data_IF_333069944059
#
_entry.id   IF_333069944059
#
_cell.length_a   1.000
_cell.length_b   1.000
_cell.length_c   1.000
_cell.angle_alpha   90.00
_cell.angle_beta   90.00
_cell.angle_gamma   90.00
#
_symmetry.space_group_name_H-M   'P 1'
#
loop_
_entity.id
_entity.type
_entity.pdbx_description
1 polymer ?
#
# COMPACT_ATOMS: atom_id res chain seq x y z
N UNK A 1 3.60 -7.79 -10.66
CA UNK A 1 4.29 -9.03 -11.26
C UNK A 1 5.41 -9.71 -10.57
N UNK A 2 6.62 -9.06 -10.03
CA UNK A 2 7.24 -9.48 -9.05
C UNK A 2 6.28 -10.94 -8.43
N UNK A 3 5.73 -10.86 -7.56
CA UNK A 3 4.85 -12.30 -6.75
C UNK A 3 4.25 -12.60 -7.89
N UNK A 4 4.22 -12.73 -8.67
CA UNK A 4 3.47 -13.50 -9.76
C UNK A 4 4.55 -14.62 -10.58
N UNK A 5 5.15 -13.48 -10.84
CA UNK A 5 6.64 -14.10 -11.27
C UNK A 5 7.47 -15.01 -10.46
N UNK A 6 7.58 -14.94 -9.29
CA UNK A 6 7.83 -15.79 -7.67
C UNK A 6 7.40 -16.94 -7.67
N UNK A 7 5.94 -17.11 -7.40
CA UNK A 7 5.03 -17.95 -7.92
C UNK A 7 5.24 -19.38 -8.82
N UNK A 8 5.19 -18.47 -9.98
CA UNK A 8 5.46 -18.94 -11.34
C UNK A 8 7.07 -19.64 -11.22
N UNK A 9 8.21 -18.95 -11.28
CA UNK A 9 8.89 -19.85 -11.07
C UNK A 9 9.50 -20.95 -10.01
N UNK A 10 8.77 -20.80 -8.60
CA UNK A 10 8.90 -21.90 -7.93
C UNK A 10 7.91 -23.29 -8.10
N UNK A 11 7.13 -23.05 -9.37
CA UNK A 11 6.45 -24.26 -10.08
C UNK A 11 7.17 -25.17 -11.11
N UNK A 12 8.65 -24.43 -11.78
CA UNK A 12 8.80 -24.60 -12.98
C UNK A 12 7.83 -24.36 -14.23
N UNK A 13 6.92 -23.69 -14.02
CA UNK A 13 6.04 -23.26 -14.86
C UNK A 13 6.87 -22.18 -16.33
N UNK A 14 8.23 -21.53 -15.59
CA UNK A 14 8.45 -20.56 -16.58
C UNK A 14 9.35 -20.64 -17.12
N UNK A 15 10.70 -20.56 -18.30
CA UNK A 15 11.79 -20.10 -18.64
C UNK A 15 11.80 -18.69 -18.54
N UNK A 16 13.19 -18.28 -18.41
CA UNK A 16 13.43 -16.69 -18.40
C UNK A 16 13.17 -15.70 -19.73
N UNK A 17 12.97 -16.66 -21.21
CA UNK A 17 12.51 -15.90 -22.20
C UNK A 17 11.12 -15.93 -21.92
N UNK A 18 9.97 -16.35 -21.18
CA UNK A 18 8.67 -16.12 -21.69
C UNK A 18 8.22 -15.22 -20.18
N UNK A 19 8.97 -14.70 -19.71
CA UNK A 19 8.23 -13.97 -18.56
C UNK A 19 7.68 -12.54 -19.05
N UNK A 20 8.36 -12.00 -20.24
CA UNK A 20 8.01 -10.95 -20.61
C UNK A 20 6.22 -10.74 -21.57
N UNK A 21 6.34 -11.60 -21.84
CA UNK A 21 4.84 -12.17 -22.65
C UNK A 21 3.82 -12.44 -21.53
N UNK A 22 4.14 -13.10 -20.61
CA UNK A 22 2.99 -13.76 -19.68
C UNK A 22 2.81 -12.39 -18.91
N UNK A 23 3.68 -11.76 -18.79
CA UNK A 23 3.60 -10.25 -17.78
C UNK A 23 2.90 -9.39 -18.72
N UNK A 24 2.76 -9.51 -19.95
CA UNK A 24 2.16 -8.47 -20.70
C UNK A 24 0.67 -8.82 -21.01
N UNK A 25 -0.03 -10.60 -20.99
CA UNK A 25 -0.93 -10.62 -20.79
C UNK A 25 -1.46 -10.76 -19.57
N UNK A 26 -0.75 -11.11 -18.40
CA UNK A 26 -1.31 -10.50 -16.79
C UNK A 26 -2.08 -8.83 -16.95
N UNK A 27 -0.79 -7.82 -17.45
CA UNK A 27 -1.42 -6.67 -17.22
C UNK A 27 -2.59 -6.16 -18.33
N UNK A 28 -2.70 -7.04 -19.88
CA UNK A 28 -4.08 -6.65 -20.05
C UNK A 28 -5.10 -7.29 -19.70
N UNK A 29 -5.23 -8.43 -18.90
CA UNK A 29 -6.15 -8.92 -17.51
C UNK A 29 -6.35 -7.92 -16.75
N UNK A 30 -5.41 -7.43 -16.14
CA UNK A 30 -5.47 -6.26 -15.32
C UNK A 30 -6.11 -5.44 -15.57
N UNK A 31 -5.68 -4.51 -16.95
CA UNK A 31 -5.88 -3.64 -17.26
C UNK A 31 -7.65 -3.77 -17.79
N UNK A 32 -7.99 -4.46 -18.01
CA UNK A 32 -9.70 -5.05 -18.55
C UNK A 32 -9.90 -4.96 -17.22
N UNK A 33 -10.13 -5.75 -16.31
CA UNK A 33 -10.83 -5.65 -15.18
C UNK A 33 -10.86 -4.43 -14.52
N UNK A 34 -9.22 -3.34 -14.50
CA UNK A 34 -9.74 -1.76 -13.94
C UNK A 34 -10.62 -1.49 -14.61
N UNK A 35 -10.56 -1.73 -16.10
CA UNK A 35 -11.37 -0.69 -17.33
C UNK A 35 -13.22 -0.37 -16.35
N UNK A 36 -13.09 -2.33 -16.61
CA UNK A 36 -14.35 -2.70 -15.84
C UNK A 36 -14.83 -2.14 -14.70
N UNK A 37 -14.63 -2.34 -13.87
CA UNK A 37 -15.06 -1.59 -12.56
C UNK A 37 -14.89 -0.25 -12.36
N UNK A 38 -13.65 0.58 -12.86
CA UNK A 38 -13.69 2.08 -12.67
C UNK A 38 -14.91 2.27 -13.25
N UNK A 39 -15.36 1.99 -14.72
CA UNK A 39 -16.16 2.46 -15.89
C UNK A 39 -17.79 2.40 -14.99
N UNK A 40 -17.66 1.45 -13.54
CA UNK A 40 -19.00 1.08 -12.98
C UNK A 40 -19.26 2.36 -11.85
N UNK A 41 -18.20 3.02 -12.14
CA UNK A 41 -18.28 4.27 -10.39
C UNK A 41 -18.03 3.80 -9.12
N UNK A 42 -18.37 4.55 -8.67
CA UNK A 42 -17.52 4.78 -7.25
C UNK A 42 -18.34 3.46 -6.47
N UNK A 43 -19.71 3.57 -6.63
CA UNK A 43 -20.51 2.34 -5.92
C UNK A 43 -20.24 0.96 -6.15
N UNK A 44 -19.63 0.66 -7.46
CA UNK A 44 -18.98 -0.71 -8.23
C UNK A 44 -17.39 -0.74 -7.36
N UNK A 45 -16.66 0.36 -7.58
CA UNK A 45 -15.50 0.19 -6.62
C UNK A 45 -15.61 -0.48 -4.95
N UNK A 46 -16.45 0.57 -4.68
CA UNK A 46 -16.81 0.15 -3.27
C UNK A 46 -17.24 -1.14 -2.87
N UNK A 47 -17.92 -1.84 -3.97
CA UNK A 47 -18.87 -3.20 -3.49
C UNK A 47 -17.58 -4.25 -3.59
N UNK A 48 -16.88 -3.81 -4.43
CA UNK A 48 -15.18 -4.89 -4.72
C UNK A 48 -14.15 -5.42 -3.86
N UNK A 49 -13.98 -3.37 -3.47
CA UNK A 49 -12.72 -3.57 -2.83
C UNK A 49 -13.56 -3.57 -1.16
N UNK A 50 -15.06 -3.42 -0.57
CA UNK A 50 -14.92 -3.81 0.70
C UNK A 50 -14.79 -4.87 0.67
N UNK A 51 -15.12 -6.14 -0.05
CA UNK A 51 -15.15 -7.90 0.27
C UNK A 51 -13.92 -8.29 0.10
N UNK A 52 -12.83 -7.56 -1.56
CA UNK A 52 -11.62 -7.95 -1.38
C UNK A 52 -10.48 -7.80 -0.17
N UNK A 53 -10.50 -6.48 -0.03
CA UNK A 53 -9.90 -5.78 1.38
C UNK A 53 -9.70 -6.61 2.46
N UNK A 54 -10.94 -6.68 3.00
CA UNK A 54 -10.99 -7.30 4.45
C UNK A 54 -10.30 -9.33 4.19
N UNK A 55 -11.33 -9.71 3.02
CA UNK A 55 -10.23 -10.89 2.81
C UNK A 55 -8.68 -11.27 2.78
N UNK A 56 -8.31 -10.73 2.13
CA UNK A 56 -6.65 -10.38 1.73
C UNK A 56 -6.15 -9.88 2.56
N UNK A 57 -6.56 -9.15 3.78
CA UNK A 57 -5.97 -8.54 4.87
C UNK A 57 -5.81 -9.48 5.86
N UNK A 58 -7.14 -10.29 6.43
CA UNK A 58 -7.33 -11.14 7.51
C UNK A 58 -6.42 -12.54 7.08
N UNK A 59 -6.19 -12.84 5.65
CA UNK A 59 -5.14 -14.48 5.37
C UNK A 59 -4.36 -13.43 5.12
N UNK A 60 -3.48 -12.44 4.92
CA UNK A 60 -2.14 -11.85 5.34
C UNK A 60 -1.56 -11.78 6.19
N UNK A 61 -2.59 -11.36 7.58
CA UNK A 61 -2.44 -11.50 8.73
C UNK A 61 -2.14 -13.01 9.65
N UNK A 62 -2.73 -12.89 9.45
CA UNK A 62 -2.99 -15.36 9.85
C UNK A 62 -1.77 -15.70 9.36
N UNK A 63 -1.60 -15.84 7.99
CA UNK A 63 0.07 -16.38 7.69
C UNK A 63 0.87 -15.74 8.17
N UNK A 64 1.03 -14.59 8.62
CA UNK A 64 2.38 -13.69 9.11
C UNK A 64 2.18 -14.36 10.57
N UNK A 65 1.54 -14.33 11.31
CA UNK A 65 1.08 -14.18 12.54
C UNK A 65 1.58 -15.86 12.67
N UNK A 66 0.83 -16.84 12.11
CA UNK A 66 1.86 -18.51 12.01
C UNK A 66 3.02 -18.25 11.65
N UNK A 67 3.82 -17.85 10.85
CA UNK A 67 4.94 -17.60 10.78
C UNK A 67 5.35 -17.18 11.94
N UNK A 68 5.69 -15.97 12.21
CA UNK A 68 6.40 -15.36 13.51
C UNK A 68 5.98 -16.57 14.36
N UNK A 69 4.52 -17.47 15.04
CA UNK A 69 4.58 -18.32 16.17
C UNK A 69 5.45 -19.74 15.69
N UNK A 70 5.75 -19.62 14.38
CA UNK A 70 6.30 -20.89 13.96
C UNK A 70 8.63 -20.76 13.88
N UNK A 71 8.28 -19.35 13.88
CA UNK A 71 9.62 -19.17 13.97
C UNK A 71 10.16 -18.73 15.14
N UNK A 72 9.10 -18.54 16.42
CA UNK A 72 8.92 -17.72 17.96
C UNK A 72 10.56 -17.57 18.29
N UNK A 73 11.68 -18.15 18.49
CA UNK A 73 12.69 -18.62 18.98
C UNK A 73 14.06 -17.51 18.72
N UNK A 74 13.49 -16.93 17.33
CA UNK A 74 14.28 -15.67 16.20
C UNK A 74 14.02 -14.43 16.90
N UNK A 75 12.43 -14.53 17.59
CA UNK A 75 11.74 -13.07 17.63
C UNK A 75 13.03 -12.13 18.40
N UNK A 76 13.21 -12.83 19.48
CA UNK A 76 14.32 -11.94 20.54
C UNK A 76 14.90 -11.74 19.89
N UNK A 77 16.34 -12.10 18.86
CA UNK A 77 17.04 -11.97 18.38
C UNK A 77 16.54 -10.81 17.22
N UNK A 78 15.98 -10.99 16.75
CA UNK A 78 14.97 -10.43 15.91
C UNK A 78 15.41 -8.79 16.25
N UNK A 79 14.53 -8.76 16.98
CA UNK A 79 14.32 -7.48 17.76
C UNK A 79 15.43 -6.54 18.48
N UNK A 80 16.63 -7.78 18.75
CA UNK A 80 17.73 -7.14 18.92
C UNK A 80 18.23 -6.67 17.83
N UNK A 81 18.32 -6.87 16.84
CA UNK A 81 18.77 -6.81 15.97
C UNK A 81 18.78 -5.79 15.01
N UNK A 82 17.71 -5.35 14.85
CA UNK A 82 16.35 -4.18 15.07
C UNK A 82 16.86 -2.68 15.59
N UNK A 83 16.71 -3.01 17.22
CA UNK A 83 17.32 -2.07 17.85
C UNK A 83 18.99 -1.45 17.62
N UNK A 84 19.98 -2.60 17.51
CA UNK A 84 21.63 -2.46 17.02
C UNK A 84 21.42 -1.59 15.84
N UNK A 85 20.81 -2.11 14.93
CA UNK A 85 21.24 -1.36 13.39
C UNK A 85 20.61 -0.04 13.64
N UNK A 86 19.33 0.34 14.52
CA UNK A 86 18.74 1.43 14.10
C UNK A 86 19.48 2.44 15.11
N UNK A 87 20.48 1.55 16.20
CA UNK A 87 21.37 3.10 17.58
C UNK A 87 22.86 2.43 16.95
N UNK A 88 23.24 1.60 16.63
CA UNK A 88 25.03 0.99 16.18
C UNK A 88 24.40 1.31 14.49
N UNK A 89 24.50 2.02 13.90
CA UNK A 89 24.78 1.72 12.07
C UNK A 89 25.94 1.42 11.90
N UNK A 90 27.02 1.17 12.83
CA UNK A 90 28.27 1.10 12.36
C UNK A 90 28.69 -0.34 12.02
N UNK A 91 27.89 -1.42 12.85
CA UNK A 91 27.91 -2.58 12.70
C UNK A 91 27.65 -3.37 11.32
N UNK A 92 26.50 -2.44 10.57
CA UNK A 92 25.88 -3.25 9.61
C UNK A 92 26.14 -2.29 8.48
N UNK A 93 26.51 -1.39 7.54
CA UNK A 93 26.85 -0.72 6.62
C UNK A 93 28.23 -0.23 6.30
N UNK A 94 29.26 -0.20 7.30
CA UNK A 94 30.64 0.54 7.33
C UNK A 94 30.93 1.97 6.78
N UNK A 95 29.79 2.53 6.95
CA UNK A 95 29.71 4.32 6.89
C UNK A 95 28.91 5.13 7.95
N UNK A 96 29.01 5.27 8.68
CA UNK A 96 28.34 6.12 9.81
C UNK A 96 27.13 7.20 9.45
N UNK A 97 27.33 8.16 9.06
CA UNK A 97 26.44 9.42 8.61
C UNK A 97 25.65 8.72 7.05
N UNK A 98 26.22 8.30 6.48
CA UNK A 98 25.63 7.73 5.04
C UNK A 98 24.34 7.33 5.01
N UNK A 99 24.80 5.82 6.07
CA UNK A 99 23.42 4.78 6.29
C UNK A 99 22.27 5.59 7.07
N UNK A 100 22.60 6.16 7.73
CA UNK A 100 21.95 6.83 8.62
C UNK A 100 20.79 7.75 7.99
N UNK A 101 21.01 8.57 6.99
CA UNK A 101 20.67 9.52 6.05
C UNK A 101 19.87 8.74 5.27
N UNK A 102 20.82 7.46 4.68
CA UNK A 102 20.00 7.02 3.70
C UNK A 102 18.44 5.78 4.12
N UNK A 103 18.95 5.56 5.34
CA UNK A 103 17.23 4.50 5.79
C UNK A 103 16.23 5.41 6.31
N UNK A 104 16.93 7.23 6.81
CA UNK A 104 15.67 7.85 7.25
C UNK A 104 14.71 8.33 5.86
N UNK A 105 15.39 8.88 5.06
CA UNK A 105 14.92 8.35 3.55
C UNK A 105 14.13 7.69 2.78
N UNK A 106 14.31 6.69 2.84
CA UNK A 106 13.47 5.84 2.47
C UNK A 106 12.90 5.24 3.08
N UNK A 107 12.41 4.99 4.90
CA UNK A 107 12.26 4.92 5.64
C UNK A 107 10.29 6.31 5.39
N UNK A 108 10.94 7.26 5.08
CA UNK A 108 9.92 8.30 5.48
C UNK A 108 9.15 8.23 4.18
N UNK A 109 10.24 8.17 2.69
CA UNK A 109 9.38 7.52 1.38
C UNK A 109 8.81 6.68 1.74
N UNK A 110 8.91 5.63 1.93
CA UNK A 110 7.71 4.41 1.74
C UNK A 110 6.98 4.65 3.14
N UNK A 111 6.95 4.95 4.32
CA UNK A 111 5.87 5.71 5.44
C UNK A 111 4.92 6.77 4.74
N UNK A 112 5.26 7.32 3.80
CA UNK A 112 4.76 8.72 3.44
C UNK A 112 3.81 7.99 2.12
N UNK A 113 4.30 6.71 1.35
CA UNK A 113 3.53 6.18 0.31
C UNK A 113 2.42 5.50 1.19
N UNK A 114 3.14 4.66 1.74
CA UNK A 114 1.56 3.36 2.63
C UNK A 114 0.89 4.49 2.75
N UNK A 115 0.85 5.15 3.94
CA UNK A 115 -0.35 5.68 4.64
C UNK A 115 -0.80 7.01 3.51
N UNK A 116 -0.27 7.40 2.48
CA UNK A 116 -0.83 8.69 1.78
C UNK A 116 -0.76 10.18 2.36
N UNK A 117 0.39 9.36 3.06
CA UNK A 117 0.64 10.63 4.56
C UNK A 117 1.35 12.39 3.70
N UNK A 118 0.12 13.43 4.05
CA UNK A 118 0.72 14.45 3.10
C UNK A 118 0.11 14.60 1.78
N UNK A 119 -0.41 13.73 1.13
CA UNK A 119 -0.70 13.34 -0.59
C UNK A 119 -1.92 14.15 -0.58
N UNK A 120 -2.89 14.06 0.53
CA UNK A 120 -4.01 14.86 0.05
C UNK A 120 -5.27 13.87 -0.64
N UNK A 121 -4.23 12.69 -0.76
CA UNK A 121 -5.37 11.48 -2.10
C UNK A 121 -6.45 10.70 -1.01
N UNK A 122 -6.23 10.83 0.39
CA UNK A 122 -6.99 9.63 1.42
C UNK A 122 -8.35 10.23 1.62
N UNK A 123 -8.02 12.25 1.66
CA UNK A 123 -9.10 13.12 1.90
C UNK A 123 -10.39 12.66 0.83
N UNK A 124 -9.98 12.04 -1.08
CA UNK A 124 -10.57 12.06 -1.56
C UNK A 124 -11.50 11.15 -1.25
N UNK A 125 -10.92 10.28 -1.27
CA UNK A 125 -11.83 8.82 -0.59
C UNK A 125 -12.70 9.30 0.45
N UNK A 126 -12.25 9.99 1.74
CA UNK A 126 -13.23 9.78 3.01
C UNK A 126 -14.39 10.86 2.61
N UNK A 127 -13.93 12.07 1.72
CA UNK A 127 -15.08 12.79 0.95
C UNK A 127 -16.26 12.47 0.50
N UNK A 128 -15.88 10.70 0.10
CA UNK A 128 -17.16 10.03 -0.24
C UNK A 128 -18.27 9.17 0.39
N UNK A 129 -17.54 9.36 2.07
CA UNK A 129 -18.13 8.52 3.08
C UNK A 129 -19.47 9.16 3.01
N UNK A 130 -20.68 8.54 3.88
CA UNK A 130 -21.69 8.40 3.96
C UNK A 130 -21.88 8.74 5.87
N UNK A 131 -21.34 9.77 6.36
CA UNK A 131 -21.23 9.90 8.15
C UNK A 131 -21.73 11.34 8.41
N UNK A 132 -22.11 11.02 9.38
CA UNK A 132 -23.47 12.48 10.00
C UNK A 132 -22.06 13.89 10.13
N UNK A 133 -21.07 13.72 10.66
CA UNK A 133 -20.24 14.38 10.75
C UNK A 133 -18.59 14.55 10.49
N UNK A 134 -18.10 15.03 10.10
CA UNK A 134 -16.73 14.69 9.20
C UNK A 134 -15.49 14.06 10.81
N UNK A 135 -15.68 14.39 11.70
CA UNK A 135 -14.79 14.06 12.63
C UNK A 135 -14.85 12.26 12.47
N UNK A 136 -16.06 11.93 12.63
CA UNK A 136 -16.21 10.54 12.58
C UNK A 136 -15.43 9.61 11.31
N UNK A 137 -15.16 10.25 10.21
CA UNK A 137 -14.50 9.62 8.92
C UNK A 137 -13.25 10.01 9.12
N UNK A 138 -12.55 10.91 10.02
CA UNK A 138 -11.17 11.29 10.02
C UNK A 138 -10.36 10.61 11.10
N UNK A 139 -11.52 10.44 12.11
CA UNK A 139 -11.10 8.91 13.03
C UNK A 139 -10.64 7.34 12.82
N UNK A 140 -11.43 7.25 11.39
CA UNK A 140 -11.26 5.94 10.43
C UNK A 140 -9.73 6.25 10.09
N UNK A 141 -9.44 7.36 9.79
CA UNK A 141 -7.64 7.90 8.91
C UNK A 141 -7.02 7.30 10.54
N UNK A 142 -6.97 7.31 11.12
CA UNK A 142 -5.83 6.81 12.40
C UNK A 142 -5.96 5.23 12.97
N UNK A 143 -7.44 5.03 12.67
CA UNK A 143 -7.21 3.26 12.75
C UNK A 143 -7.00 2.47 11.30
N UNK A 144 -6.93 3.48 10.24
CA UNK A 144 -6.08 3.45 8.93
C UNK A 144 -4.81 2.73 8.73
N UNK A 145 -4.16 4.29 9.48
CA UNK A 145 -2.31 4.02 9.56
C UNK A 145 -2.54 3.47 10.61
N UNK A 146 -2.79 3.25 12.01
CA UNK A 146 -2.30 1.92 12.83
C UNK A 146 -2.40 0.55 12.00
N UNK A 147 -3.73 0.24 11.34
CA UNK A 147 -3.82 -1.11 10.92
C UNK A 147 -2.82 -1.28 9.48
N UNK A 148 -1.96 -0.36 8.93
CA UNK A 148 -1.23 -0.75 7.91
C UNK A 148 0.09 -0.46 8.56
N UNK A 149 0.92 0.06 9.35
CA UNK A 149 1.47 0.34 9.52
C UNK A 149 2.31 -0.31 10.80
N UNK A 150 1.37 -0.32 12.16
CA UNK A 150 1.73 -1.00 13.28
C UNK A 150 1.52 -2.47 12.78
N UNK A 151 0.34 -3.12 12.29
CA UNK A 151 0.02 -4.32 12.00
C UNK A 151 0.41 -4.57 10.87
N UNK A 152 0.43 -4.44 9.56
CA UNK A 152 0.69 -4.90 8.33
C UNK A 152 2.39 -4.67 8.32
N UNK A 153 2.57 -3.62 8.50
CA UNK A 153 4.14 -3.13 7.99
C UNK A 153 4.71 -4.56 9.29
N UNK A 154 4.55 -4.07 10.32
CA UNK A 154 5.40 -4.17 11.67
C UNK A 154 5.48 -6.52 11.28
N UNK A 155 4.43 -6.65 10.91
CA UNK A 155 4.15 -7.81 10.65
C UNK A 155 4.64 -8.53 9.61
N UNK A 156 4.85 -7.70 8.26
CA UNK A 156 5.83 -8.17 7.09
C UNK A 156 7.07 -7.94 7.58
N UNK A 157 7.91 -7.28 8.37
CA UNK A 157 9.23 -7.33 8.66
C UNK A 157 9.78 -8.22 9.68
N UNK A 158 8.92 -8.80 10.49
CA UNK A 158 8.97 -9.75 11.11
C UNK A 158 8.90 -11.08 10.89
N UNK A 159 7.94 -11.43 9.61
CA UNK A 159 7.71 -12.49 8.86
C UNK A 159 9.11 -12.59 8.11
N UNK A 160 9.34 -11.55 7.98
CA UNK A 160 11.18 -11.82 6.71
C UNK A 160 11.91 -11.93 7.79
N UNK A 161 12.50 -11.43 8.59
CA UNK A 161 13.45 -11.12 9.45
C UNK A 161 13.22 -12.59 10.22
N UNK A 162 12.54 -13.24 10.69
CA UNK A 162 12.03 -14.21 11.84
C UNK A 162 12.23 -15.03 10.49
N UNK A 163 12.21 -15.35 9.37
CA UNK A 163 12.40 -16.10 8.79
C UNK A 163 13.55 -16.98 8.34
N UNK A 164 14.48 -16.15 8.77
CA UNK A 164 16.22 -15.96 8.54
C UNK A 164 16.75 -16.44 7.08
N UNK A 165 15.91 -16.01 5.80
CA UNK A 165 16.40 -15.40 4.67
C UNK A 165 17.65 -14.70 4.40
N UNK A 166 18.53 -15.11 3.59
CA UNK A 166 19.88 -14.16 3.22
C UNK A 166 18.91 -13.20 3.01
N UNK A 167 19.10 -11.76 3.05
CA UNK A 167 19.05 -10.21 2.59
C UNK A 167 20.09 -9.23 1.95
N UNK A 168 19.75 -9.45 1.02
CA UNK A 168 20.82 -8.71 -0.12
C UNK A 168 20.70 -7.36 -0.19
N UNK A 169 22.18 -6.65 0.74
CA UNK A 169 21.80 -5.36 1.16
C UNK A 169 22.17 -4.27 -0.11
N UNK A 170 21.35 -3.19 -0.44
CA UNK A 170 22.00 -2.65 -1.18
C UNK A 170 21.19 -3.05 -2.72
N UNK A 171 20.33 -3.88 -2.54
CA UNK A 171 19.09 -4.50 -3.94
C UNK A 171 17.76 -3.85 -3.42
N UNK A 172 17.27 -3.23 -4.52
CA UNK A 172 15.80 -3.09 -4.61
C UNK A 172 15.16 -4.36 -4.47
N UNK A 173 14.74 -4.73 -3.18
CA UNK A 173 13.70 -5.61 -2.72
C UNK A 173 12.53 -5.29 -3.05
N UNK A 174 11.83 -6.21 -3.37
CA UNK A 174 9.91 -6.30 -3.79
C UNK A 174 8.72 -7.62 -3.15
N UNK A 175 8.11 -7.60 -3.75
CA UNK A 175 7.26 -8.77 -3.36
C UNK A 175 8.03 -10.21 -2.96
N UNK A 176 9.09 -10.31 -4.29
CA UNK A 176 9.91 -11.65 -3.97
C UNK A 176 10.57 -11.96 -2.62
N UNK A 177 10.89 -10.79 -2.08
CA UNK A 177 11.57 -10.73 -1.01
C UNK A 177 10.30 -11.60 0.68
N UNK A 178 9.35 -10.94 0.43
CA UNK A 178 7.96 -11.73 1.10
C UNK A 178 7.99 -12.92 1.19
N UNK A 179 7.71 -13.42 -0.31
CA UNK A 179 7.35 -14.89 -0.89
C UNK A 179 8.44 -15.67 -0.18
N UNK A 180 9.85 -15.27 -0.32
CA UNK A 180 10.99 -16.25 -0.18
C UNK A 180 10.90 -16.24 1.58
N UNK A 181 10.73 -15.49 2.13
CA UNK A 181 10.25 -15.84 3.22
C UNK A 181 9.37 -16.24 3.93
N UNK A 182 7.97 -16.48 3.38
CA UNK A 182 6.91 -17.63 3.88
C UNK A 182 7.18 -18.51 3.24
N UNK A 183 8.16 -18.70 1.57
CA UNK A 183 8.47 -20.01 1.16
C UNK A 183 9.19 -21.20 2.12
N UNK A 184 10.37 -20.07 2.50
CA UNK A 184 11.10 -21.03 3.80
C UNK A 184 10.66 -21.67 4.93
N UNK A 185 9.20 -21.13 5.56
CA UNK A 185 8.67 -21.51 6.49
C UNK A 185 7.44 -22.61 6.20
N UNK A 186 6.77 -22.45 5.31
CA UNK A 186 5.41 -23.36 4.56
C UNK A 186 6.01 -24.07 3.66
N UNK A 187 6.89 -24.09 2.97
CA UNK A 187 7.58 -24.53 1.71
C UNK A 187 6.86 -23.59 0.29
N UNK A 188 7.22 -24.59 -1.00
CA UNK A 188 6.78 -23.71 -2.23
C UNK A 188 5.17 -23.05 -2.19
N UNK A 189 4.22 -24.07 -1.71
CA UNK A 189 3.08 -24.04 -2.11
C UNK A 189 2.35 -22.65 -1.98
N UNK A 190 3.36 -22.11 -0.98
CA UNK A 190 2.44 -21.02 -0.17
C UNK A 190 2.80 -19.80 -0.81
N UNK A 191 3.66 -19.68 -2.02
CA UNK A 191 3.56 -18.74 -2.91
C UNK A 191 2.86 -18.72 -3.87
N UNK A 192 1.83 -19.58 -4.18
CA UNK A 192 0.68 -19.05 -5.13
C UNK A 192 -0.32 -18.41 -4.31
N UNK A 193 -0.22 -19.07 -3.02
CA UNK A 193 -1.59 -17.90 -2.20
C UNK A 193 -1.21 -16.50 -2.01
N UNK A 194 0.17 -16.35 -1.90
CA UNK A 194 0.70 -15.16 -1.27
C UNK A 194 0.75 -14.45 -2.67
N UNK A 195 0.74 -14.99 -3.64
CA UNK A 195 0.83 -14.17 -5.07
C UNK A 195 -0.50 -13.43 -5.37
N UNK A 196 -1.37 -14.68 -4.94
CA UNK A 196 -2.92 -13.81 -5.33
C UNK A 196 -3.01 -12.88 -4.04
N UNK A 197 -2.94 -12.81 -3.04
CA UNK A 197 -3.44 -11.94 -2.18
C UNK A 197 -2.31 -10.67 -2.41
N UNK A 198 -1.07 -10.96 -2.85
CA UNK A 198 -0.21 -9.42 -3.02
C UNK A 198 -0.82 -8.90 -4.27
N UNK A 199 -1.27 -9.71 -5.26
CA UNK A 199 -2.28 -9.27 -6.51
C UNK A 199 -3.66 -8.47 -5.82
N UNK A 200 -4.20 -8.98 -5.27
CA UNK A 200 -5.84 -8.41 -4.54
C UNK A 200 -4.93 -7.00 -3.91
N UNK A 201 -4.23 -6.75 -3.10
CA UNK A 201 -3.44 -5.66 -2.64
C UNK A 201 -3.56 -4.64 -3.80
N UNK A 202 -2.84 -4.93 -4.60
CA UNK A 202 -1.84 -4.31 -5.61
C UNK A 202 -3.37 -3.73 -6.38
N UNK A 203 -4.12 -4.89 -6.53
CA UNK A 203 -5.48 -4.15 -7.30
C UNK A 203 -5.98 -3.49 -6.94
N UNK A 204 -6.74 -3.49 -5.65
CA UNK A 204 -7.04 -2.37 -4.64
C UNK A 204 -6.77 -1.16 -5.10
N UNK A 205 -5.31 -1.21 -4.68
CA UNK A 205 -4.74 0.05 -4.90
C UNK A 205 -5.05 0.70 -6.06
N UNK A 206 -5.00 -0.03 -7.48
CA UNK A 206 -4.68 0.35 -8.32
C UNK A 206 -6.52 1.19 -8.98
N UNK A 207 -7.11 0.43 -8.42
CA UNK A 207 -8.86 0.93 -8.17
C UNK A 207 -9.09 2.22 -7.17
N UNK A 208 -8.18 2.29 -6.34
CA UNK A 208 -8.15 3.55 -5.71
C UNK A 208 -7.67 4.35 -6.27
N UNK A 209 -6.53 4.71 -6.06
CA UNK A 209 -5.58 5.56 -7.51
C UNK A 209 -6.58 5.99 -8.78
N UNK A 210 -7.01 4.92 -8.98
CA UNK A 210 -7.51 5.30 -10.59
C UNK A 210 -8.77 6.06 -10.00
N UNK A 211 -9.79 5.77 -8.31
CA UNK A 211 -10.81 6.76 -8.41
C UNK A 211 -10.44 8.29 -8.03
N UNK A 212 -8.93 8.60 -7.52
CA UNK A 212 -8.26 9.65 -7.31
C UNK A 212 -7.99 10.81 -8.00
N UNK A 213 -7.63 10.05 -9.47
CA UNK A 213 -7.32 10.67 -10.50
C UNK A 213 -8.18 11.12 -11.11
N UNK A 214 -9.64 10.41 -11.47
CA UNK A 214 -10.62 10.66 -11.36
C UNK A 214 -11.94 11.53 -11.12
N UNK A 215 -11.31 11.63 -9.77
CA UNK A 215 -11.98 12.61 -9.08
C UNK A 215 -10.85 14.62 -9.67
N UNK A 216 -10.02 13.83 -9.50
CA UNK A 216 -9.13 14.84 -10.03
C UNK A 216 -9.51 15.86 -11.41
N UNK A 217 -9.74 14.76 -12.53
CA UNK A 217 -9.74 15.43 -13.88
C UNK A 217 -10.92 15.67 -13.88
N UNK A 218 -12.41 14.86 -13.03
CA UNK A 218 -13.59 16.00 -13.22
C UNK A 218 -13.93 17.16 -12.78
N UNK A 219 -12.84 17.70 -11.53
CA UNK A 219 -12.48 18.89 -10.97
C UNK A 219 -12.34 19.73 -12.12
N UNK A 220 -10.75 19.24 -12.90
CA UNK A 220 -10.14 20.30 -13.74
C UNK A 220 -11.18 20.55 -14.84
N UNK A 221 -11.59 19.65 -15.79
CA UNK A 221 -12.15 19.52 -17.32
C UNK A 221 -13.53 18.79 -16.84
N UNK A 222 -14.12 18.51 -15.57
CA UNK A 222 -15.44 18.33 -15.98
C UNK A 222 -15.51 16.87 -16.25
N UNK A 223 -17.31 16.23 -16.20
CA UNK A 223 -17.44 15.20 -16.28
C UNK A 223 -16.57 14.45 -17.48
N UNK A 224 -17.26 15.12 -18.54
CA UNK A 224 -17.13 14.44 -20.01
C UNK A 224 -15.96 13.59 -19.99
N UNK A 225 -14.61 14.28 -19.50
CA UNK A 225 -12.73 13.78 -19.56
C UNK A 225 -12.82 12.49 -18.85
N UNK A 226 -13.93 12.45 -17.81
CA UNK A 226 -13.86 11.03 -16.80
C UNK A 226 -13.29 9.65 -17.65
N UNK A 227 -14.48 9.05 -18.58
CA UNK A 227 -14.53 8.03 -19.19
C UNK A 227 -12.85 7.87 -20.26
N UNK A 228 -12.68 9.02 -21.04
CA UNK A 228 -11.17 8.73 -21.62
C UNK A 228 -10.35 8.88 -20.58
N UNK A 229 -10.17 9.73 -20.03
CA UNK A 229 -9.08 9.49 -18.22
C UNK A 229 -8.98 7.97 -18.05
N UNK A 230 -10.22 6.99 -17.80
CA UNK A 230 -9.92 5.87 -17.33
C UNK A 230 -9.31 4.59 -18.04
N UNK A 231 -10.20 4.74 -19.54
CA UNK A 231 -9.53 4.48 -20.39
C UNK A 231 -7.95 4.40 -20.95
N UNK A 232 -7.22 5.15 -20.69
CA UNK A 232 -5.92 5.86 -20.96
C UNK A 232 -5.30 4.98 -19.41
N UNK A 233 -5.88 5.54 -17.98
CA UNK A 233 -5.11 4.68 -17.14
C UNK A 233 -5.47 3.72 -16.76
N UNK A 234 -5.84 2.68 -17.37
CA UNK A 234 -6.43 1.44 -17.61
C UNK A 234 -4.99 0.91 -18.40
N UNK A 235 -5.05 1.55 -19.97
CA UNK A 235 -3.61 1.27 -20.33
C UNK A 235 -2.45 1.15 -20.18
N UNK A 236 -2.42 2.49 -19.29
CA UNK A 236 -0.94 3.00 -18.60
C UNK A 236 -0.35 1.42 -17.84
N UNK A 237 -1.16 0.85 -16.91
CA UNK A 237 -1.20 -0.46 -16.18
C UNK A 237 -0.71 -1.20 -16.77
N UNK A 238 -1.08 -1.43 -18.02
CA UNK A 238 -0.23 -2.30 -19.02
C UNK A 238 1.57 -2.03 -19.15
N UNK A 239 1.75 -0.95 -19.28
CA UNK A 239 3.05 -0.33 -19.28
C UNK A 239 3.22 -0.42 -18.04
N UNK A 240 2.74 -0.17 -17.01
CA UNK A 240 3.61 -0.53 -15.76
C UNK A 240 3.91 -1.55 -15.15
N UNK A 241 3.08 -2.84 -15.92
CA UNK A 241 3.48 -4.15 -15.70
C UNK A 241 4.80 -4.90 -16.17
N UNK A 242 5.08 -3.90 -17.54
CA UNK A 242 6.44 -4.72 -18.09
C UNK A 242 7.32 -3.02 -17.83
N UNK A 243 7.57 -2.17 -17.18
CA UNK A 243 8.79 -1.48 -16.77
C UNK A 243 9.40 -1.96 -15.69
N UNK A 244 10.47 -1.19 -15.72
CA UNK A 244 11.89 -1.53 -14.51
C UNK A 244 11.65 -1.05 -13.08
N UNK A 245 11.23 -1.34 -12.41
CA UNK A 245 10.55 -1.67 -11.00
C UNK A 245 11.51 -0.08 -9.83
N UNK A 246 12.87 -0.11 -10.40
CA UNK A 246 13.67 1.05 -9.99
C UNK A 246 13.33 2.69 -10.26
N UNK A 247 13.01 2.43 -11.69
CA UNK A 247 12.56 2.89 -12.46
C UNK A 247 11.08 3.81 -12.22
N UNK A 248 9.79 2.79 -11.72
CA UNK A 248 8.70 3.28 -11.23
C UNK A 248 8.94 3.52 -9.97
N UNK A 249 9.60 2.96 -9.14
CA UNK A 249 9.81 3.65 -7.84
C UNK A 249 10.61 5.50 -7.65
N UNK A 250 11.48 5.70 -8.45
CA UNK A 250 11.84 6.69 -8.66
C UNK A 250 10.85 8.13 -9.16
N UNK A 251 9.83 7.15 -10.18
CA UNK A 251 9.13 8.30 -10.89
C UNK A 251 7.80 8.51 -9.72
N UNK A 252 7.24 7.44 -8.69
CA UNK A 252 6.29 7.54 -7.50
C UNK A 252 6.59 8.33 -6.51
N UNK A 253 7.64 8.54 -6.35
CA UNK A 253 8.35 9.39 -5.35
C UNK A 253 8.73 10.49 -5.71
N UNK A 254 8.79 10.72 -7.03
CA UNK A 254 9.02 12.16 -7.41
C UNK A 254 7.42 13.01 -7.29
N UNK A 255 6.22 12.16 -7.89
CA UNK A 255 5.04 12.54 -7.80
C UNK A 255 4.36 12.76 -6.69
N UNK A 256 5.17 12.01 -5.65
CA UNK A 256 4.96 11.69 -4.33
C UNK A 256 4.97 13.15 -3.55
N UNK A 257 6.38 13.37 -4.11
CA UNK A 257 7.25 14.75 -3.74
C UNK A 257 6.29 15.89 -3.86
N UNK A 258 5.90 15.82 -5.38
CA UNK A 258 5.34 17.18 -5.51
C UNK A 258 3.51 17.60 -5.52
N UNK A 259 2.99 16.01 -4.59
CA UNK A 259 1.70 16.09 -4.54
C UNK A 259 1.79 16.99 -2.75
N UNK A 260 2.84 16.21 -2.08
CA UNK A 260 2.96 16.89 -0.89
C UNK A 260 2.84 18.34 -0.63
N UNK A 261 3.17 18.97 -1.39
CA UNK A 261 3.45 20.90 -1.19
C UNK A 261 2.60 21.34 -1.48
N UNK A 262 1.42 21.28 -2.45
CA UNK A 262 0.30 22.16 -2.53
C UNK A 262 -0.94 21.29 -1.32
N UNK A 263 -0.48 20.33 -0.85
CA UNK A 263 -1.84 19.61 0.07
C UNK A 263 -1.19 20.65 1.19
N UNK A 264 -0.11 20.01 1.52
CA UNK A 264 0.69 20.82 3.03
C UNK A 264 0.03 22.45 3.23
N UNK A 265 0.12 22.80 2.02
CA UNK A 265 -0.10 24.29 1.70
C UNK A 265 -1.47 24.61 2.49
N UNK A 266 -2.62 23.39 1.84
CA UNK A 266 -4.23 23.51 2.31
C UNK A 266 -4.34 22.82 3.71
N UNK A 267 -3.10 21.86 4.31
CA UNK A 267 -4.05 21.86 5.64
C UNK A 267 -3.46 22.57 6.67
N UNK A 268 -2.31 23.39 6.26
CA UNK A 268 -1.84 24.42 7.26
C UNK A 268 -2.96 25.67 7.29
N UNK A 269 -3.22 25.95 6.05
CA UNK A 269 -4.42 27.02 6.10
C UNK A 269 -5.45 26.73 6.76
N UNK A 270 -6.12 25.11 6.90
CA UNK A 270 -7.58 24.57 7.13
C UNK A 270 -7.39 24.34 8.75
N UNK A 271 -5.90 24.17 9.06
CA UNK A 271 -5.94 24.02 10.36
C UNK A 271 -7.25 24.22 11.26
N UNK A 272 -7.49 25.63 11.69
CA UNK A 272 -8.47 26.22 12.22
C UNK A 272 -9.51 25.72 12.19
N UNK A 273 -10.12 25.31 11.05
CA UNK A 273 -11.51 24.56 11.16
C UNK A 273 -11.17 23.18 11.25
N UNK A 274 -10.08 22.76 11.20
CA UNK A 274 -10.04 21.60 11.51
C UNK A 274 -10.44 21.29 13.36
N UNK A 275 -9.44 22.38 13.84
CA UNK A 275 -9.97 22.29 15.43
C UNK A 275 -11.05 22.65 15.95
N UNK A 276 -11.19 23.77 14.90
CA UNK A 276 -13.23 24.38 15.59
C UNK A 276 -13.90 23.22 15.60
N UNK A 277 -13.91 22.19 14.20
CA UNK A 277 -14.72 21.02 14.22
C UNK A 277 -15.02 19.81 15.15
N UNK A 278 -13.22 19.72 15.58
CA UNK A 278 -12.81 18.91 16.46
C UNK A 278 -13.17 19.09 18.29
N UNK A 279 -13.76 20.37 18.24
CA UNK A 279 -14.12 21.08 19.33
C UNK A 279 -15.54 20.78 19.72
N UNK A 280 -16.36 20.83 18.31
CA UNK A 280 -17.81 21.22 18.24
C UNK A 280 -18.54 19.38 18.38
N UNK A 281 -17.12 18.67 17.77
CA UNK A 281 -18.09 17.42 18.17
C UNK A 281 -17.70 16.73 19.29
N UNK A 282 -16.26 16.91 20.29
CA UNK A 282 -16.61 16.98 21.87
C UNK A 282 -17.13 17.46 22.25
N UNK A 283 -17.57 18.17 22.35
CA UNK A 283 -18.47 19.23 23.02
C UNK A 283 -19.94 18.73 22.83
N UNK A 284 -20.14 18.67 22.09
CA UNK A 284 -21.65 17.96 21.70
C UNK A 284 -21.69 17.00 22.00
N UNK A 285 -23.20 17.01 23.58
CA UNK A 285 -23.61 16.04 24.13
C UNK A 285 -23.73 14.49 23.48
N UNK A 286 -23.46 13.40 24.45
CA UNK A 286 -23.13 11.87 23.67
C UNK A 286 -24.31 11.85 23.02
N UNK A 287 -25.66 12.07 23.46
CA UNK A 287 -26.74 11.57 23.88
C UNK A 287 -27.55 12.48 21.71
N UNK A 288 -26.92 13.22 21.91
CA UNK A 288 -26.95 14.24 20.24
C UNK A 288 -26.24 13.86 19.35
N UNK A 289 -25.18 13.24 19.65
CA UNK A 289 -24.25 13.03 18.69
C UNK A 289 -25.02 11.07 18.21
N UNK A 290 -25.43 10.49 19.18
CA UNK A 290 -26.21 9.34 18.44
C UNK A 290 -27.30 9.30 18.21
N UNK A 291 -27.87 10.91 17.87
CA UNK A 291 -28.73 11.16 16.92
C UNK A 291 -28.42 11.40 15.70
N UNK A 292 -27.19 12.16 15.43
CA UNK A 292 -26.76 12.36 13.98
C UNK A 292 -25.83 11.02 13.36
N UNK A 293 -26.43 10.07 14.25
CA UNK A 293 -25.81 8.73 13.40
C UNK A 293 -26.99 7.67 13.16
N UNK A 294 -28.24 8.33 13.19
CA UNK A 294 -29.58 7.29 12.88
C UNK A 294 -29.74 8.12 11.43
#
# INVERSE_FOLDING_TARGET
MASIDSALFNFNVFNEDNVGNVNLGIGILIAALVLLILLGGIKRIGNVTSKLVPFMAVFYIAMGLILVAVNYERVPEVFKSIFEGAFNPRSVTGGVVGSLFISMRRGVSRGIFSNEAGLGTGSIAHASSDVAHPIQQGMWGIFEVFADTIVICTLTALAILCSGINIDYGKAAGAELTISGFTTTFGGWISILLAVALCCFAFSTILGWGLYGSRCIEYLFGPKVVKPFIIVYALVAIIGATMDLGLLWSLADTFNGLMIIPNLIAVFLLSGTVIHLVKDYFQTPESKRLEMDK
#
